data_IF_662428964335
#
_entry.id   IF_662428964335
#
_cell.length_a   1.000
_cell.length_b   1.000
_cell.length_c   1.000
_cell.angle_alpha   90.00
_cell.angle_beta   90.00
_cell.angle_gamma   90.00
#
_symmetry.space_group_name_H-M   'P 1'
#
loop_
_entity.id
_entity.type
_entity.pdbx_description
1 polymer ?
#
# COMPACT_ATOMS: atom_id res chain seq x y z
N UNK A 1 -5.27 -16.87 24.22
CA UNK A 1 -4.84 -18.63 23.42
C UNK A 1 -4.94 -17.90 21.95
N UNK A 2 -3.77 -18.41 21.79
CA UNK A 2 -3.58 -18.48 20.08
C UNK A 2 -4.11 -19.51 19.31
N UNK A 3 -4.50 -19.60 18.05
CA UNK A 3 -4.62 -20.54 17.16
C UNK A 3 -4.31 -20.54 15.75
N UNK A 4 -3.74 -21.76 14.98
CA UNK A 4 -3.01 -21.87 13.67
C UNK A 4 -4.38 -21.40 12.91
N UNK A 5 -4.58 -19.76 11.73
CA UNK A 5 -5.35 -19.29 10.99
C UNK A 5 -4.63 -19.58 9.67
N UNK A 6 -3.93 -20.30 9.55
CA UNK A 6 -3.06 -20.70 8.13
C UNK A 6 -1.63 -20.09 8.01
N UNK A 7 -1.47 -20.20 6.20
CA UNK A 7 0.05 -19.53 6.32
C UNK A 7 0.09 -18.99 4.79
N UNK A 8 0.96 -18.29 4.37
CA UNK A 8 1.02 -17.32 3.56
C UNK A 8 2.38 -16.87 3.19
N UNK A 9 2.95 -16.61 1.89
CA UNK A 9 4.47 -16.11 1.82
C UNK A 9 4.64 -15.32 2.33
N UNK A 10 3.53 -13.88 1.63
CA UNK A 10 4.42 -12.59 2.43
C UNK A 10 3.43 -12.21 3.79
N UNK A 11 3.69 -11.86 4.66
CA UNK A 11 2.60 -10.88 5.35
C UNK A 11 3.00 -9.16 4.94
N UNK A 12 1.69 -8.80 5.15
CA UNK A 12 2.17 -7.32 4.94
C UNK A 12 1.68 -6.41 5.95
N UNK A 13 1.84 -5.78 7.07
CA UNK A 13 1.51 -4.83 8.12
C UNK A 13 1.12 -3.37 7.75
N UNK A 14 0.19 -3.23 7.70
CA UNK A 14 -0.28 -1.49 7.02
C UNK A 14 -0.85 -1.06 5.95
N UNK A 15 -2.06 -1.12 5.85
CA UNK A 15 -2.64 -0.66 4.38
C UNK A 15 -2.50 0.98 3.73
N UNK A 16 -1.31 1.49 4.43
CA UNK A 16 -0.42 2.73 4.00
C UNK A 16 -0.19 2.65 2.57
N UNK A 17 0.94 3.81 1.69
CA UNK A 17 0.78 3.60 0.62
C UNK A 17 1.97 2.78 0.14
N UNK A 18 2.76 2.61 0.83
CA UNK A 18 3.93 1.77 1.17
C UNK A 18 3.66 0.10 0.86
N UNK A 19 2.53 -0.26 2.34
CA UNK A 19 2.14 -1.42 2.35
C UNK A 19 1.45 -1.85 0.90
N UNK A 20 0.12 -1.03 0.42
CA UNK A 20 -0.54 -1.35 -0.74
C UNK A 20 0.70 -1.81 -1.70
N UNK A 21 2.03 -0.97 -2.24
CA UNK A 21 2.62 -1.06 -3.60
C UNK A 21 3.39 -2.51 -2.91
N UNK A 22 3.84 -2.69 -1.84
CA UNK A 22 4.53 -3.94 -1.68
C UNK A 22 3.74 -5.23 -1.63
N UNK A 23 2.44 -5.22 -1.47
CA UNK A 23 1.46 -6.61 -1.02
C UNK A 23 0.69 -6.66 -2.61
N UNK A 24 0.77 -5.72 -3.30
CA UNK A 24 0.93 -5.70 -4.67
C UNK A 24 2.04 -6.11 -5.89
N UNK A 25 2.89 -5.60 -5.41
CA UNK A 25 3.88 -6.03 -6.18
C UNK A 25 4.36 -7.98 -5.25
N UNK A 26 4.35 -8.29 -4.27
CA UNK A 26 4.22 -9.53 -4.12
C UNK A 26 3.60 -10.61 -4.34
N UNK A 27 1.94 -10.12 -4.49
CA UNK A 27 0.70 -10.87 -5.27
C UNK A 27 1.28 -11.07 -6.90
N UNK A 28 1.80 -9.97 -7.48
CA UNK A 28 1.63 -9.87 -9.09
C UNK A 28 3.57 -11.00 -9.24
N UNK A 29 4.24 -10.84 -8.26
CA UNK A 29 5.08 -11.95 -8.24
C UNK A 29 4.58 -13.53 -8.25
N UNK A 30 3.56 -13.88 -8.12
CA UNK A 30 2.49 -14.88 -7.80
C UNK A 30 2.59 -15.63 -6.44
N UNK A 31 3.36 -14.87 -5.43
CA UNK A 31 3.36 -14.67 -3.84
C UNK A 31 1.87 -14.97 -3.65
N UNK A 32 1.68 -15.81 -2.87
CA UNK A 32 0.66 -16.16 -1.60
C UNK A 32 0.37 -15.02 -0.67
N UNK A 33 0.09 -13.79 -0.59
CA UNK A 33 0.06 -12.64 0.08
C UNK A 33 -0.96 -12.05 1.13
N UNK A 34 -0.93 -11.35 2.19
CA UNK A 34 -1.66 -10.96 2.93
C UNK A 34 -1.27 -9.63 3.46
N UNK A 35 -2.39 -9.06 3.18
CA UNK A 35 -2.71 -7.91 3.82
C UNK A 35 -3.19 -7.10 4.88
N UNK A 36 -2.58 -6.70 5.90
CA UNK A 36 -3.24 -6.41 7.46
C UNK A 36 -3.46 -5.00 7.58
N UNK A 37 -4.73 -5.07 7.70
CA UNK A 37 -4.61 -3.21 8.08
C UNK A 37 -6.15 -3.14 9.10
N UNK A 38 -6.21 -2.26 10.28
CA UNK A 38 -6.67 -2.25 10.79
C UNK A 38 -8.38 -1.62 11.47
N UNK A 39 -8.19 -0.55 9.51
CA UNK A 39 -9.38 -0.52 9.48
C UNK A 39 -9.37 -0.49 7.49
N UNK A 40 -10.52 -1.06 7.35
CA UNK A 40 -10.43 -1.43 5.72
C UNK A 40 -11.25 -0.31 4.79
N UNK A 41 -11.60 0.87 5.73
CA UNK A 41 -11.99 2.52 5.36
C UNK A 41 -10.83 3.38 5.28
N UNK A 42 -9.69 2.95 5.79
CA UNK A 42 -8.25 3.33 5.88
C UNK A 42 -7.43 3.46 5.17
N UNK A 43 -7.45 2.56 3.89
CA UNK A 43 -6.56 1.45 2.55
C UNK A 43 -6.76 3.18 1.55
N UNK A 44 -5.34 3.49 1.79
CA UNK A 44 -4.43 4.35 0.70
C UNK A 44 -4.51 5.57 1.49
N UNK A 45 -4.94 5.92 2.59
CA UNK A 45 -5.77 7.15 3.07
C UNK A 45 -4.60 8.78 2.74
N UNK A 46 -5.01 9.33 2.71
CA UNK A 46 -4.78 10.86 2.50
C UNK A 46 -4.32 11.52 3.62
N UNK A 47 -3.93 11.11 5.17
CA UNK A 47 -4.29 11.96 6.34
C UNK A 47 -4.34 14.01 5.73
N UNK A 48 -3.46 13.92 4.76
CA UNK A 48 -2.79 15.90 4.79
C UNK A 48 -3.68 15.88 3.48
N UNK A 49 -2.96 16.78 2.89
CA UNK A 49 -3.35 17.73 1.64
C UNK A 49 -3.60 16.16 0.73
N UNK A 50 -4.69 15.80 0.26
CA UNK A 50 -4.84 14.54 -1.36
C UNK A 50 -4.27 15.30 -1.96
N UNK A 51 -2.92 14.84 -2.21
CA UNK A 51 -2.29 15.55 -3.31
C UNK A 51 -0.94 14.51 -3.43
N UNK A 52 -0.48 13.78 -4.45
CA UNK A 52 0.27 12.97 -5.03
C UNK A 52 1.07 13.77 -6.20
N UNK A 53 2.60 13.46 -5.70
CA UNK A 53 3.46 14.18 -6.76
C UNK A 53 3.91 15.91 -5.98
N UNK A 54 4.88 16.79 -6.83
CA UNK A 54 5.49 17.92 -6.22
C UNK A 54 6.70 17.70 -6.14
N UNK A 55 7.27 19.03 -5.73
CA UNK A 55 8.48 18.94 -5.55
C UNK A 55 9.17 17.76 -4.44
N UNK A 56 10.20 17.25 -4.88
CA UNK A 56 10.64 16.44 -3.96
C UNK A 56 10.15 15.11 -3.68
N UNK A 57 8.98 14.54 -4.36
CA UNK A 57 7.69 13.46 -4.65
C UNK A 57 7.59 13.16 -5.72
N UNK A 58 7.69 13.79 -6.86
CA UNK A 58 7.01 13.36 -8.32
C UNK A 58 8.14 12.36 -8.73
N UNK A 59 8.93 12.39 -8.47
CA UNK A 59 10.40 11.36 -9.18
C UNK A 59 10.25 9.92 -8.03
N UNK A 60 9.69 10.00 -7.15
CA UNK A 60 9.49 8.26 -6.94
C UNK A 60 8.08 8.35 -6.93
N UNK A 61 7.10 9.02 -7.40
CA UNK A 61 6.19 8.74 -7.59
C UNK A 61 6.07 7.61 -9.39
N UNK A 62 6.90 8.29 -10.28
CA UNK A 62 7.18 8.11 -11.43
C UNK A 62 8.08 6.87 -11.26
N UNK A 63 8.92 6.60 -10.20
CA UNK A 63 9.79 5.67 -10.58
C UNK A 63 9.13 4.30 -10.20
N UNK A 64 8.20 4.66 -8.98
CA UNK A 64 7.23 3.85 -8.63
C UNK A 64 6.34 3.12 -9.73
N UNK A 65 5.80 4.23 -10.91
CA UNK A 65 5.12 4.28 -11.64
C UNK A 65 5.51 2.88 -13.22
N UNK A 66 6.96 3.61 -13.24
CA UNK A 66 8.14 2.89 -13.94
C UNK A 66 8.56 1.45 -13.59
N UNK A 67 7.93 1.08 -12.43
CA UNK A 67 8.29 -0.51 -11.45
C UNK A 67 6.46 -1.39 -11.64
N UNK A 68 5.63 -0.41 -12.29
CA UNK A 68 4.46 -1.17 -12.34
C UNK A 68 3.85 -0.86 -10.85
N UNK A 69 4.07 0.15 -10.36
CA UNK A 69 3.09 0.86 -8.82
C UNK A 69 1.65 1.24 -9.74
N UNK A 70 0.78 1.00 -8.27
CA UNK A 70 -0.58 1.52 -8.42
C UNK A 70 -0.87 3.11 -8.41
N UNK A 71 -0.12 3.53 -7.47
CA UNK A 71 -0.18 4.97 -6.93
C UNK A 71 -0.29 5.81 -7.96
N UNK A 72 0.47 5.93 -9.13
CA UNK A 72 0.28 6.99 -10.14
C UNK A 72 -1.11 6.60 -11.10
N UNK A 73 -1.48 5.67 -11.54
CA UNK A 73 -3.08 5.02 -12.05
C UNK A 73 -4.33 5.57 -10.97
N UNK A 74 -4.01 5.54 -9.70
CA UNK A 74 -4.76 5.79 -8.65
C UNK A 74 -4.90 7.23 -8.77
N UNK A 75 -3.52 7.63 -8.46
CA UNK A 75 -3.69 9.55 -8.84
C UNK A 75 -4.41 10.02 -10.24
N UNK A 76 -4.43 9.35 -11.00
CA UNK A 76 -5.01 9.70 -12.51
C UNK A 76 -6.39 9.62 -12.18
N UNK A 77 -6.99 8.36 -11.96
CA UNK A 77 -8.18 8.28 -11.94
C UNK A 77 -8.98 9.03 -10.64
N UNK A 78 -8.02 9.87 -9.58
CA UNK A 78 -8.59 10.37 -8.56
C UNK A 78 -8.67 11.57 -8.38
N UNK A 79 -7.78 12.23 -10.04
CA UNK A 79 -7.29 13.64 -10.29
C UNK A 79 -8.20 14.52 -10.03
N UNK A 80 -8.28 15.86 -9.28
CA UNK A 80 -9.63 16.94 -9.63
C UNK A 80 -8.68 18.02 -10.46
N UNK A 81 -7.59 18.01 -10.21
CA UNK A 81 -6.66 19.03 -11.10
C UNK A 81 -4.83 19.01 -10.92
N UNK A 82 -4.76 18.78 -12.14
CA UNK A 82 -3.37 18.79 -12.46
C UNK A 82 -2.89 20.55 -12.15
N UNK A 83 -1.13 20.26 -11.56
CA UNK A 83 -0.75 21.42 -11.28
C UNK A 83 0.79 21.25 -11.16
N UNK A 84 1.32 22.26 -12.39
CA UNK A 84 2.99 22.52 -12.75
C UNK A 84 3.43 23.29 -11.62
N UNK A 85 4.24 22.71 -10.29
CA UNK A 85 4.94 23.81 -9.73
C UNK A 85 6.16 24.29 -10.05
N UNK A 86 6.53 25.20 -9.63
CA UNK A 86 8.09 26.23 -9.90
C UNK A 86 8.16 26.29 -11.20
N UNK A 87 7.03 26.85 -12.40
CA UNK A 87 7.43 27.08 -13.54
C UNK A 87 7.69 28.40 -13.47
N UNK A 88 8.43 29.04 -12.77
CA UNK A 88 9.16 30.46 -12.78
C UNK A 88 10.54 30.17 -11.82
N UNK A 89 11.48 29.07 -11.73
CA UNK A 89 12.04 28.71 -11.06
C UNK A 89 13.45 27.51 -12.31
N UNK A 90 13.11 27.67 -13.23
CA UNK A 90 13.96 26.89 -14.29
C UNK A 90 12.88 25.17 -14.81
N UNK A 91 13.64 24.87 -15.65
CA UNK A 91 12.73 23.49 -15.94
C UNK A 91 13.37 22.11 -14.69
N UNK A 92 14.48 21.80 -14.50
CA UNK A 92 15.06 21.11 -13.93
C UNK A 92 14.59 21.07 -12.41
N UNK A 93 13.52 21.95 -11.48
CA UNK A 93 12.99 21.93 -10.37
C UNK A 93 11.06 21.81 -10.70
N UNK A 94 10.77 22.37 -11.98
CA UNK A 94 9.49 21.67 -12.23
C UNK A 94 8.65 20.62 -11.56
N UNK A 95 7.77 20.67 -11.05
CA UNK A 95 7.23 19.26 -10.46
C UNK A 95 5.56 19.08 -10.94
N UNK A 96 5.05 17.97 -11.26
CA UNK A 96 3.75 18.00 -11.11
C UNK A 96 3.17 17.41 -9.94
N UNK A 97 1.85 18.01 -9.89
CA UNK A 97 1.28 17.58 -8.49
C UNK A 97 -0.30 17.42 -8.91
N UNK A 98 -0.84 16.26 -8.79
CA UNK A 98 -1.69 16.04 -8.87
C UNK A 98 -2.79 16.19 -7.27
N UNK A 99 -4.00 16.97 -7.45
CA UNK A 99 -4.55 17.08 -6.53
C UNK A 99 -5.82 16.32 -6.46
N UNK A 100 -6.13 15.64 -5.36
CA UNK A 100 -6.80 14.24 -5.72
C UNK A 100 -8.38 13.96 -4.93
N UNK A 101 -9.31 13.33 -5.64
CA UNK A 101 -10.52 13.07 -4.70
C UNK A 101 -10.21 12.43 -3.51
N UNK A 102 -9.98 12.50 -2.26
CA UNK A 102 -9.57 11.46 -1.07
C UNK A 102 -10.53 10.27 -1.49
N UNK A 103 -11.81 10.79 -1.23
CA UNK A 103 -12.61 8.92 -1.47
C UNK A 103 -12.84 8.23 -2.45
N UNK A 104 -12.42 9.11 -3.81
CA UNK A 104 -12.34 8.27 -5.48
C UNK A 104 -10.58 7.54 -5.26
N UNK A 105 -9.97 7.75 -4.59
CA UNK A 105 -8.40 7.27 -4.24
C UNK A 105 -8.32 6.20 -3.75
N UNK A 106 -9.28 6.52 -2.13
CA UNK A 106 -9.17 5.08 -1.40
C UNK A 106 -10.22 4.36 -2.04
N UNK A 107 -11.42 4.40 -2.54
CA UNK A 107 -12.14 3.21 -2.92
C UNK A 107 -11.49 2.84 -4.22
N UNK A 108 -10.82 3.24 -5.33
CA UNK A 108 -10.09 2.78 -6.68
C UNK A 108 -8.87 1.78 -5.43
N UNK A 109 -7.82 2.47 -4.93
CA UNK A 109 -6.86 1.43 -3.96
C UNK A 109 -7.52 0.17 -3.56
N UNK A 110 -8.34 0.70 -2.76
CA UNK A 110 -8.98 -0.84 -1.68
C UNK A 110 -9.80 -1.80 -3.08
N UNK A 111 -10.63 -1.39 -3.97
CA UNK A 111 -10.80 -2.47 -5.26
C UNK A 111 -9.98 -2.77 -5.91
N UNK A 112 -8.58 -1.98 -6.43
CA UNK A 112 -7.20 -2.92 -6.56
C UNK A 112 -6.87 -3.80 -5.84
N UNK A 113 -6.64 -4.03 -4.55
CA UNK A 113 -6.60 -4.95 -3.69
C UNK A 113 -7.69 -5.51 -3.53
N UNK A 114 -8.80 -5.92 -3.33
CA UNK A 114 -9.68 -6.74 -3.57
C UNK A 114 -9.95 -7.39 -4.21
N UNK A 115 -9.35 -7.30 -5.72
CA UNK A 115 -9.29 -7.77 -7.37
C UNK A 115 -7.86 -8.34 -7.29
N UNK A 116 -7.24 -7.81 -6.59
CA UNK A 116 -5.91 -8.89 -7.36
C UNK A 116 -5.94 -10.03 -6.78
N UNK A 117 -5.47 -10.74 -7.88
CA UNK A 117 -5.00 -12.58 -7.78
C UNK A 117 -3.98 -12.74 -6.44
N UNK A 118 -4.10 -13.79 -5.91
CA UNK A 118 -2.46 -14.43 -5.06
C UNK A 118 -2.94 -13.12 -3.83
N UNK A 119 -3.56 -12.13 -3.20
CA UNK A 119 -3.47 -11.37 -2.31
C UNK A 119 -4.95 -11.07 -1.76
N UNK A 120 -4.75 -11.51 -0.13
CA UNK A 120 -6.05 -11.41 0.72
C UNK A 120 -5.64 -10.02 1.34
N UNK A 121 -6.92 -9.19 1.68
CA UNK A 121 -6.86 -7.79 2.46
C UNK A 121 -8.10 -8.52 3.71
N UNK A 122 -6.79 -8.18 5.20
CA UNK A 122 -7.64 -8.78 5.94
C UNK A 122 -7.52 -7.26 7.42
N UNK A 123 -9.00 -7.51 7.69
CA UNK A 123 -8.68 -6.37 8.59
C UNK A 123 -8.64 -6.91 10.18
N UNK A 124 -7.12 -6.69 10.53
CA UNK A 124 -6.84 -7.23 12.10
C UNK A 124 -5.70 -6.40 12.45
N UNK A 125 -5.47 -6.19 13.79
CA UNK A 125 -4.62 -5.35 14.29
C UNK A 125 -3.59 -6.93 14.94
N UNK A 126 -2.28 -6.44 14.24
CA UNK A 126 -0.92 -7.33 14.50
C UNK A 126 -0.28 -7.15 16.10
N UNK A 127 0.14 -7.79 17.05
CA UNK A 127 0.46 -7.42 17.81
C UNK A 127 1.50 -8.24 18.04
N UNK A 128 1.84 -9.26 17.41
CA UNK A 128 3.61 -10.12 17.62
C UNK A 128 3.68 -10.18 16.57
N UNK A 129 5.15 -9.98 16.05
CA UNK A 129 6.05 -10.80 14.92
C UNK A 129 6.47 -12.15 15.48
N UNK A 130 6.02 -13.37 15.05
CA UNK A 130 6.58 -14.94 15.64
C UNK A 130 7.88 -15.08 14.57
N UNK A 131 8.78 -15.13 15.44
CA UNK A 131 10.22 -15.57 15.45
C UNK A 131 10.41 -17.06 15.96
N UNK A 132 11.39 -17.97 14.95
CA UNK A 132 11.69 -19.05 15.80
C UNK A 132 13.54 -19.43 14.80
N UNK A 133 14.31 -19.24 15.99
CA UNK A 133 15.93 -19.61 15.64
C UNK A 133 16.68 -18.29 14.92
N UNK A 134 15.83 -17.29 15.21
CA UNK A 134 16.58 -16.05 14.56
C UNK A 134 15.70 -15.86 13.08
N UNK A 135 14.88 -16.32 12.71
CA UNK A 135 14.12 -15.84 11.58
C UNK A 135 12.90 -15.44 12.17
N UNK A 136 11.91 -14.74 11.42
CA UNK A 136 10.31 -14.45 10.99
C UNK A 136 9.31 -16.06 10.60
N UNK A 137 8.92 -16.33 11.48
CA UNK A 137 7.76 -17.28 11.39
C UNK A 137 6.40 -17.01 10.98
N UNK A 138 6.22 -16.09 11.01
CA UNK A 138 4.96 -15.20 11.18
C UNK A 138 4.53 -14.57 11.84
N UNK A 139 2.87 -13.58 11.88
CA UNK A 139 2.77 -12.73 12.69
C UNK A 139 1.32 -13.24 13.47
N UNK A 140 1.24 -12.75 14.75
CA UNK A 140 -0.47 -12.98 15.76
C UNK A 140 -1.06 -11.65 15.81
N UNK A 141 -2.33 -11.75 15.01
CA UNK A 141 -3.51 -11.28 15.72
C UNK A 141 -3.75 -10.93 17.34
N UNK A 142 -4.82 -9.45 17.49
CA UNK A 142 -5.17 -8.99 18.65
C UNK A 142 -6.07 -10.43 19.04
N UNK A 143 -7.04 -10.87 18.18
CA UNK A 143 -7.21 -11.88 18.68
C UNK A 143 -7.35 -13.20 18.25
N UNK A 144 -5.27 -13.46 18.82
CA UNK A 144 -4.93 -14.94 18.81
C UNK A 144 -4.62 -15.20 17.34
N UNK A 145 -5.42 -14.85 16.48
CA UNK A 145 -4.64 -15.33 14.97
C UNK A 145 -3.87 -15.86 14.85
N UNK A 146 -2.76 -17.16 14.47
CA UNK A 146 -1.28 -17.33 14.42
C UNK A 146 -1.02 -17.72 12.68
N UNK A 147 -0.42 -16.83 11.72
CA UNK A 147 -0.33 -16.91 10.70
C UNK A 147 1.01 -16.94 10.22
N UNK A 148 1.34 -18.02 9.57
CA UNK A 148 2.91 -18.51 9.15
C UNK A 148 3.01 -17.22 8.14
N UNK A 149 4.25 -17.20 7.68
CA UNK A 149 4.61 -16.26 7.04
C UNK A 149 6.34 -16.76 7.16
N UNK A 150 6.59 -17.02 5.41
CA UNK A 150 7.86 -16.90 5.61
C UNK A 150 8.50 -15.78 5.41
N UNK A 151 8.49 -14.39 4.84
CA UNK A 151 8.54 -13.03 5.10
C UNK A 151 7.68 -11.91 5.48
#
# INVERSE_FOLDING_TARGET
>A
MSYYAGSCDVAVIGAGHAGIEAALAAARLGNHTILFTINLDAVGNMPCNPAIGGTGKGHLVRELDALGGEMGAAADHACIQYRMLNRGKGPAVHSLRAQADRVKYRQYMKHVLELQENLELKQAQIVEILTAEGAVTGVRTQLGADRKSVV
#
